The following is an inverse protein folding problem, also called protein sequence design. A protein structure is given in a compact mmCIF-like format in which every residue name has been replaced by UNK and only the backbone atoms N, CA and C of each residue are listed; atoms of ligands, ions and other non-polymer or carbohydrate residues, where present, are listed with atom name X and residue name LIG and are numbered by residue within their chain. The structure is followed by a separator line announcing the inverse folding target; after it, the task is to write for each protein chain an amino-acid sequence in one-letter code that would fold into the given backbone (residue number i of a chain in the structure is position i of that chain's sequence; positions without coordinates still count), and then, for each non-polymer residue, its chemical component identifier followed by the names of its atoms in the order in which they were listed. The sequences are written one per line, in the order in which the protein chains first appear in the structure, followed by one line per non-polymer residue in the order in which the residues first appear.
data_IF_997816545770
#
_entry.id   IF_997816545770
#
_cell.length_a   1.000
_cell.length_b   1.000
_cell.length_c   1.000
_cell.angle_alpha   90.00
_cell.angle_beta   90.00
_cell.angle_gamma   90.00
#
_symmetry.space_group_name_H-M   'P 1'
#
loop_
_entity.id
_entity.type
_entity.pdbx_description
1 polymer ?
#
# COMPACT_ATOMS: atom_id res chain seq x y z
N UNK A 1 0.13 -2.27 20.06
CA UNK A 1 -0.32 -2.75 18.65
C UNK A 1 -1.26 -1.70 18.62
N UNK A 2 -2.00 -0.83 18.83
CA UNK A 2 -2.70 -0.43 17.89
C UNK A 2 -2.40 1.23 18.09
N UNK A 3 -0.81 1.36 18.71
CA UNK A 3 -0.10 2.41 17.91
C UNK A 3 1.15 1.93 16.46
N UNK A 4 0.91 0.84 16.68
CA UNK A 4 1.81 -0.17 15.53
C UNK A 4 0.92 0.16 14.35
N UNK A 5 -0.48 -0.96 14.41
CA UNK A 5 -1.18 -0.63 13.52
C UNK A 5 -1.78 1.15 12.74
N UNK A 6 -1.21 1.78 13.43
CA UNK A 6 -1.37 3.45 12.93
C UNK A 6 -0.15 3.73 12.06
N UNK A 7 0.76 3.30 12.91
CA UNK A 7 2.32 3.56 11.98
C UNK A 7 2.42 2.90 10.75
N UNK A 8 2.23 1.36 10.91
CA UNK A 8 2.14 1.00 9.18
C UNK A 8 0.47 1.18 8.74
N UNK A 9 -0.60 1.98 9.20
CA UNK A 9 -1.14 2.41 8.09
C UNK A 9 -0.64 3.75 7.25
N UNK A 10 -0.28 4.95 7.80
CA UNK A 10 0.17 5.25 7.75
C UNK A 10 1.87 5.46 6.73
N UNK A 11 2.69 4.47 6.76
CA UNK A 11 3.49 3.54 6.08
C UNK A 11 2.88 3.45 4.96
N UNK A 12 1.80 2.42 4.66
CA UNK A 12 0.90 2.38 3.50
C UNK A 12 0.15 3.36 2.27
N UNK A 13 0.17 4.00 3.04
CA UNK A 13 -0.33 5.57 2.51
C UNK A 13 0.77 5.96 1.70
N UNK A 14 1.80 6.47 2.94
CA UNK A 14 2.86 7.08 2.26
C UNK A 14 3.79 6.32 1.06
N UNK A 15 3.73 4.93 0.97
CA UNK A 15 4.18 4.52 -0.18
C UNK A 15 3.56 4.63 -1.40
N UNK A 16 1.96 5.03 -1.40
CA UNK A 16 1.55 5.38 -2.28
C UNK A 16 2.22 6.43 -3.26
N UNK A 17 2.87 7.45 -2.63
CA UNK A 17 3.47 8.81 -3.33
C UNK A 17 5.14 9.13 -2.98
N UNK A 18 5.74 8.08 -2.70
CA UNK A 18 6.87 7.72 -3.16
C UNK A 18 7.36 7.28 -4.55
N UNK A 19 6.32 6.34 -5.36
CA UNK A 19 6.59 6.02 -6.37
C UNK A 19 5.94 6.66 -7.40
N UNK A 20 7.17 8.02 -8.34
CA UNK A 20 6.57 8.85 -9.20
C UNK A 20 6.95 8.85 -10.92
N UNK A 21 6.81 9.42 -11.47
CA UNK A 21 6.98 9.13 -12.83
C UNK A 21 8.53 9.27 -13.29
N UNK A 22 8.79 10.09 -12.18
CA UNK A 22 10.53 10.53 -12.55
C UNK A 22 11.61 8.97 -12.09
N UNK A 23 10.85 8.37 -11.23
CA UNK A 23 11.73 7.09 -10.11
C UNK A 23 10.89 6.09 -10.76
N UNK A 24 9.55 5.64 -11.27
CA UNK A 24 9.28 4.63 -11.73
C UNK A 24 10.08 3.19 -12.46
N UNK A 25 10.72 3.80 -12.96
CA UNK A 25 11.87 2.82 -13.84
C UNK A 25 12.67 2.60 -13.15
N UNK A 26 12.82 2.51 -11.48
CA UNK A 26 13.74 2.04 -10.78
C UNK A 26 12.47 1.26 -9.61
N UNK A 27 11.83 2.05 -9.11
CA UNK A 27 11.03 1.28 -8.06
C UNK A 27 9.51 0.75 -8.02
N UNK A 28 8.93 0.76 -9.34
CA UNK A 28 7.54 0.18 -9.85
C UNK A 28 8.51 -1.63 -10.69
N UNK A 29 8.07 -2.19 -9.69
CA UNK A 29 8.56 -3.75 -9.92
C UNK A 29 7.88 -3.97 -11.78
N UNK A 30 7.94 -4.39 -12.41
CA UNK A 30 7.15 -4.91 -13.59
C UNK A 30 7.74 -3.85 -14.66
N UNK A 31 7.24 -2.54 -13.95
CA UNK A 31 8.07 -1.52 -15.38
C UNK A 31 9.24 -1.03 -15.46
N UNK A 32 10.16 -1.52 -14.11
CA UNK A 32 11.35 -1.41 -13.98
C UNK A 32 12.47 -2.37 -15.16
N UNK A 33 11.81 -4.23 -15.24
CA UNK A 33 12.34 -4.77 -16.04
C UNK A 33 11.72 -4.49 -18.11
N UNK A 34 10.87 -3.79 -17.70
CA UNK A 34 9.66 -3.34 -19.31
C UNK A 34 10.94 -2.63 -20.43
N UNK A 35 11.75 -3.02 -21.28
CA UNK A 35 12.61 -2.50 -22.38
C UNK A 35 11.56 -0.78 -22.46
N UNK A 36 12.68 -0.05 -23.13
CA UNK A 36 12.17 1.22 -23.11
C UNK A 36 10.91 1.28 -24.33
N UNK A 37 10.67 0.52 -25.00
CA UNK A 37 9.81 0.81 -25.91
C UNK A 37 8.30 0.00 -25.48
N UNK A 38 8.34 -0.66 -24.58
CA UNK A 38 7.35 -1.36 -23.45
C UNK A 38 6.66 0.13 -22.47
N UNK A 39 8.10 0.49 -21.60
CA UNK A 39 7.98 1.65 -21.45
C UNK A 39 7.18 2.85 -21.81
N UNK A 40 7.53 3.22 -23.48
CA UNK A 40 7.14 4.04 -23.69
C UNK A 40 5.07 3.80 -23.83
N UNK A 41 4.94 2.92 -24.02
CA UNK A 41 3.25 2.71 -24.40
C UNK A 41 2.79 2.17 -22.89
N UNK A 42 3.27 2.21 -21.86
CA UNK A 42 2.73 1.89 -20.73
C UNK A 42 2.14 3.12 -20.01
N UNK A 43 0.85 3.00 -19.88
CA UNK A 43 -0.01 4.17 -19.22
C UNK A 43 0.24 4.56 -17.64
N UNK A 44 1.35 4.97 -17.75
CA UNK A 44 2.48 4.94 -16.00
C UNK A 44 1.64 6.20 -15.25
N UNK A 45 0.75 7.49 -16.02
CA UNK A 45 0.56 8.29 -15.47
C UNK A 45 -1.00 7.84 -14.80
N UNK A 46 -1.63 6.91 -15.41
CA UNK A 46 -2.90 6.91 -15.23
C UNK A 46 -2.55 5.27 -13.90
N UNK A 47 -1.77 4.65 -14.05
CA UNK A 47 -0.98 3.48 -13.05
C UNK A 47 -1.08 4.26 -12.01
N UNK A 48 0.06 5.28 -11.78
CA UNK A 48 0.74 5.63 -10.71
C UNK A 48 -0.63 5.97 -9.88
N UNK A 49 -1.73 6.79 -10.72
CA UNK A 49 -2.58 7.30 -10.10
C UNK A 49 -3.50 6.17 -9.10
N UNK A 50 -3.85 5.23 -10.31
CA UNK A 50 -4.66 4.29 -9.24
C UNK A 50 -3.60 3.73 -7.56
N UNK A 51 -2.26 3.49 -8.12
CA UNK A 51 -1.57 2.66 -7.42
C UNK A 51 -1.49 3.82 -5.23
N UNK A 52 -2.03 5.04 -5.99
CA UNK A 52 -1.81 6.02 -5.32
C UNK A 52 -3.06 5.84 -4.43
N UNK A 53 -4.01 5.39 -4.99
CA UNK A 53 -5.47 5.54 -4.34
C UNK A 53 -5.64 4.48 -4.09
N UNK A 54 -4.96 3.44 -3.89
CA UNK A 54 -5.18 1.99 -3.14
C UNK A 54 -4.50 2.10 -2.58
N UNK A 55 -3.08 2.67 -2.16
CA UNK A 55 -2.80 2.79 -1.01
C UNK A 55 -3.23 3.80 0.07
N UNK A 56 -3.44 4.80 -0.52
CA UNK A 56 -4.33 5.90 0.63
C UNK A 56 -5.58 4.98 1.40
N UNK A 57 -6.05 4.39 0.54
CA UNK A 57 -7.89 3.71 0.84
C UNK A 57 -7.55 2.41 1.51
N UNK A 58 -6.42 1.88 1.30
CA UNK A 58 -5.72 0.68 1.95
C UNK A 58 -5.25 0.97 3.66
N UNK A 59 -4.69 1.82 3.50
CA UNK A 59 -3.94 2.81 4.77
C UNK A 59 -4.88 3.67 5.35
N UNK A 60 -6.01 3.67 5.06
CA UNK A 60 -7.37 4.20 5.72
C UNK A 60 -8.41 2.77 6.40
N UNK A 61 -8.65 2.39 5.20
CA UNK A 61 -9.13 0.80 5.99
C UNK A 61 -8.48 -0.24 7.29
N UNK A 62 -7.23 0.22 6.86
CA UNK A 62 -6.04 -0.91 7.46
C UNK A 62 -6.29 -0.22 8.76
N UNK A 63 -6.30 1.12 9.18
CA UNK A 63 -6.16 1.88 10.53
C UNK A 63 -7.64 1.95 10.81
N UNK A 64 -8.41 2.01 10.48
CA UNK A 64 -10.13 2.04 10.78
C UNK A 64 -10.29 0.99 11.62
N UNK A 65 -10.36 -0.73 10.62
CA UNK A 65 -10.37 -1.70 10.88
C UNK A 65 -9.79 -2.34 12.35
N UNK A 66 -8.42 -2.37 12.04
CA UNK A 66 -7.32 -2.41 13.20
C UNK A 66 -7.55 -1.61 14.74
N UNK A 67 -8.06 -0.45 14.44
CA UNK A 67 -8.59 0.60 15.47
C UNK A 67 -9.76 -0.30 16.15
N UNK A 68 -10.77 -0.47 15.41
CA UNK A 68 -12.21 -1.19 15.87
C UNK A 68 -11.72 -2.67 16.55
N UNK A 69 -10.50 -3.02 15.86
CA UNK A 69 -10.14 -4.69 16.38
C UNK A 69 -9.80 -4.17 17.81
N UNK A 70 -8.90 -3.01 17.77
CA UNK A 70 -7.82 -3.39 19.34
C UNK A 70 -9.01 -2.60 20.41
N UNK A 71 -10.01 -1.61 20.01
CA UNK A 71 -10.74 -1.05 21.37
C UNK A 71 -11.89 -2.69 21.59
N UNK A 72 -12.28 -3.17 20.71
CA UNK A 72 -13.72 -4.47 21.18
C UNK A 72 -13.32 -5.64 21.41
N UNK A 73 -12.11 -5.64 20.80
CA UNK A 73 -11.45 -7.22 20.32
C UNK A 73 -10.36 -7.40 21.02
N UNK A 74 -9.70 -8.89 21.04
CA UNK A 74 -8.62 -9.75 21.51
C UNK A 74 -7.68 -8.91 20.51
N UNK A 75 -6.45 -9.25 21.41
CA UNK A 75 -4.87 -8.15 21.00
C UNK A 75 -4.53 -9.47 20.12
N UNK A 76 -4.92 -11.20 19.70
CA UNK A 76 -4.14 -11.80 18.68
C UNK A 76 -5.16 -11.31 17.43
N UNK A 77 -6.48 -11.53 17.79
CA UNK A 77 -7.31 -10.42 16.25
C UNK A 77 -6.13 -9.64 15.83
N UNK A 78 -5.78 -8.79 16.09
CA UNK A 78 -5.41 -7.29 16.15
C UNK A 78 -3.58 -7.55 15.06
N UNK A 79 -3.47 -8.73 16.30
CA UNK A 79 -2.17 -9.51 15.53
C UNK A 79 -2.06 -9.94 13.99
N UNK A 80 -3.03 -10.80 13.36
CA UNK A 80 -3.50 -11.13 12.87
C UNK A 80 -3.65 -10.23 11.33
N UNK A 81 -4.67 -9.52 11.56
CA UNK A 81 -4.94 -8.19 10.94
C UNK A 81 -3.37 -7.47 10.46
N UNK A 82 -2.80 -6.99 11.58
CA UNK A 82 -1.19 -6.30 11.08
C UNK A 82 -0.58 -7.29 10.09
N UNK A 83 -0.81 -8.71 10.32
CA UNK A 83 0.08 -9.35 9.91
C UNK A 83 -0.31 -10.08 8.51
N UNK A 84 -1.38 -10.46 8.20
CA UNK A 84 -2.01 -11.33 7.27
C UNK A 84 -2.96 -9.73 6.10
N UNK A 85 -3.56 -8.86 7.04
CA UNK A 85 -4.12 -8.08 5.45
C UNK A 85 -3.78 -7.53 4.58
N UNK A 86 -2.01 -6.81 4.78
CA UNK A 86 -1.40 -6.25 4.06
C UNK A 86 -0.73 -7.69 2.67
N UNK A 87 -0.60 -8.71 3.51
CA UNK A 87 -0.47 -9.75 2.28
C UNK A 87 -1.54 -10.14 1.51
N UNK A 88 -2.39 -10.23 1.70
CA UNK A 88 -3.92 -9.99 1.21
C UNK A 88 -4.11 -9.06 0.03
N UNK A 89 -3.55 -8.20 0.47
CA UNK A 89 -4.19 -7.15 -0.13
C UNK A 89 -3.33 -6.69 -1.65
N UNK A 90 -2.13 -6.97 -1.21
CA UNK A 90 -1.00 -7.10 -2.68
C UNK A 90 -0.90 -8.51 -3.24
N UNK A 91 -1.80 -8.98 -3.13
CA UNK A 91 -2.07 -10.46 -3.76
C UNK A 91 -2.89 -10.13 -5.14
#
# INVERSE_FOLDING_TARGET
MIFFNLGLGVLFISLGYIVTETNASTFLSGYNTMSRKEQAQFPLKEYLSKFRQFHLYFGLIFMTIGTLIGLFWDKDVLGYHIGITPIIAYL
#
